data_IF_199405173449
#
_entry.id   IF_199405173449
#
_cell.length_a   1.000
_cell.length_b   1.000
_cell.length_c   1.000
_cell.angle_alpha   90.00
_cell.angle_beta   90.00
_cell.angle_gamma   90.00
#
_symmetry.space_group_name_H-M   'P 1'
#
loop_
_entity.id
_entity.type
_entity.pdbx_description
1 polymer ?
#
# COMPACT_ATOMS: atom_id res chain seq x y z
N UNK A 1 -21.25 18.66 38.44
CA UNK A 1 -22.36 17.68 38.31
C UNK A 1 -22.10 16.20 38.03
N UNK A 2 -22.04 15.36 38.72
CA UNK A 2 -21.07 13.51 37.94
C UNK A 2 -22.02 13.21 36.99
N UNK A 3 -23.74 13.21 36.64
CA UNK A 3 -24.45 13.44 35.39
C UNK A 3 -23.58 13.56 34.04
N UNK A 4 -23.43 14.92 34.38
CA UNK A 4 -22.92 15.56 32.86
C UNK A 4 -21.17 14.87 32.76
N UNK A 5 -20.54 14.76 33.87
CA UNK A 5 -19.43 14.03 33.90
C UNK A 5 -19.52 12.85 33.21
N UNK A 6 -19.74 12.15 33.34
CA UNK A 6 -20.34 10.59 33.13
C UNK A 6 -21.04 10.64 31.67
N UNK A 7 -21.78 11.46 31.18
CA UNK A 7 -21.85 11.48 29.92
C UNK A 7 -21.11 12.30 28.79
N UNK A 8 -20.20 13.14 29.71
CA UNK A 8 -19.19 13.37 28.70
C UNK A 8 -18.09 12.60 28.45
N UNK A 9 -17.98 11.29 29.23
CA UNK A 9 -17.11 10.33 29.25
C UNK A 9 -17.60 9.41 27.96
N UNK A 10 -19.07 8.73 28.60
CA UNK A 10 -19.65 8.14 27.55
C UNK A 10 -19.27 8.97 26.10
N UNK A 11 -19.44 10.06 25.41
CA UNK A 11 -19.91 10.46 24.39
C UNK A 11 -18.04 9.89 23.96
N UNK A 12 -17.05 10.48 24.57
CA UNK A 12 -15.81 10.49 24.40
C UNK A 12 -15.62 8.92 24.16
N UNK A 13 -15.88 8.03 25.17
CA UNK A 13 -15.90 6.68 24.85
C UNK A 13 -16.22 6.25 23.19
N UNK A 14 -17.19 6.56 23.00
CA UNK A 14 -18.29 6.20 21.52
C UNK A 14 -17.30 6.83 20.69
N UNK A 15 -17.01 8.12 20.83
CA UNK A 15 -16.33 8.63 19.98
C UNK A 15 -14.81 7.99 19.60
N UNK A 16 -13.84 8.16 20.43
CA UNK A 16 -12.84 6.86 20.55
C UNK A 16 -13.13 5.80 19.65
N UNK A 17 -13.91 4.89 20.16
CA UNK A 17 -14.12 3.85 19.64
C UNK A 17 -14.61 3.44 18.11
N UNK A 18 -15.59 4.76 17.33
CA UNK A 18 -15.84 4.65 15.78
C UNK A 18 -14.38 5.52 15.46
N UNK A 19 -14.23 6.23 15.52
CA UNK A 19 -12.55 6.61 15.43
C UNK A 19 -11.85 5.70 15.05
N UNK A 20 -11.17 5.15 16.38
CA UNK A 20 -10.81 3.75 16.76
C UNK A 20 -10.80 2.36 15.34
N UNK A 21 -11.99 2.21 15.31
CA UNK A 21 -12.03 1.59 14.42
C UNK A 21 -12.06 1.85 12.89
N UNK A 22 -12.48 2.86 12.63
CA UNK A 22 -12.64 3.59 11.24
C UNK A 22 -10.51 3.65 10.57
N UNK A 23 -9.81 3.87 11.76
CA UNK A 23 -7.91 3.98 11.68
C UNK A 23 -7.95 2.41 11.41
N UNK A 24 -8.38 1.58 12.14
CA UNK A 24 -8.07 0.30 11.74
C UNK A 24 -8.21 -0.27 10.72
N UNK A 25 -9.82 0.08 10.20
CA UNK A 25 -10.13 -0.23 8.60
C UNK A 25 -9.38 0.01 7.59
N UNK A 26 -8.70 1.15 7.80
CA UNK A 26 -8.06 1.86 6.91
C UNK A 26 -6.28 1.44 6.89
N UNK A 27 -6.22 1.18 7.84
CA UNK A 27 -4.80 0.20 8.35
C UNK A 27 -4.91 -1.52 7.61
N UNK A 28 -5.74 -1.70 7.60
CA UNK A 28 -5.95 -3.60 7.61
C UNK A 28 -6.69 -3.92 6.22
N UNK A 29 -7.12 -2.17 5.72
CA UNK A 29 -7.53 -2.43 3.83
C UNK A 29 -6.74 -2.89 3.07
N UNK A 30 -7.35 -3.93 2.49
CA UNK A 30 -6.42 -4.92 1.15
C UNK A 30 -7.19 -4.02 -0.05
N UNK A 31 -6.68 -4.45 -1.28
CA UNK A 31 -6.79 -4.42 -2.63
C UNK A 31 -6.69 -5.62 -3.29
N UNK A 32 -7.29 -6.46 -4.42
CA UNK A 32 -7.04 -7.11 -5.08
C UNK A 32 -5.75 -6.88 -6.28
N UNK A 33 -4.80 -7.43 -6.54
CA UNK A 33 -3.98 -7.43 -7.17
C UNK A 33 -3.91 -8.75 -8.34
N UNK A 34 -4.70 -9.22 -9.25
CA UNK A 34 -4.52 -10.16 -9.53
C UNK A 34 -3.58 -10.37 -10.81
N UNK A 35 -2.41 -11.26 -10.31
CA UNK A 35 -1.64 -11.58 -10.95
C UNK A 35 -1.73 -12.22 -12.87
N UNK A 36 -1.43 -11.84 -14.17
CA UNK A 36 -1.79 -11.73 -15.35
C UNK A 36 -0.72 -13.44 -15.30
N UNK A 37 -1.05 -14.27 -16.74
CA UNK A 37 0.37 -15.05 -17.33
C UNK A 37 1.23 -14.84 -17.05
N UNK A 38 1.32 -13.45 -17.62
CA UNK A 38 2.78 -12.96 -17.33
C UNK A 38 3.69 -12.91 -16.49
N UNK A 39 3.32 -13.04 -15.05
CA UNK A 39 3.87 -13.12 -13.58
C UNK A 39 4.29 -14.70 -13.04
N UNK A 40 5.84 -14.63 -13.09
CA UNK A 40 6.67 -15.87 -12.94
C UNK A 40 6.31 -16.00 -11.68
N UNK A 41 6.71 -15.22 -10.27
CA UNK A 41 7.22 -15.06 -9.40
C UNK A 41 6.41 -14.10 -8.66
N UNK A 42 6.04 -14.14 -7.35
CA UNK A 42 6.11 -12.76 -6.42
C UNK A 42 6.60 -13.11 -5.34
N UNK A 43 7.23 -12.34 -5.15
CA UNK A 43 8.59 -12.04 -4.06
C UNK A 43 8.12 -10.95 -2.56
N UNK A 44 8.91 -10.85 -1.70
CA UNK A 44 8.14 -9.91 -0.77
C UNK A 44 9.78 -8.75 -1.22
N UNK A 45 9.71 -7.85 -0.66
CA UNK A 45 10.30 -6.77 -0.50
C UNK A 45 11.58 -7.23 0.56
N UNK A 46 11.25 -7.83 1.87
CA UNK A 46 11.59 -8.83 2.58
C UNK A 46 12.83 -9.55 2.24
N UNK A 47 12.31 -10.16 1.05
CA UNK A 47 13.56 -10.82 0.50
C UNK A 47 14.65 -10.34 0.50
N UNK A 48 14.89 -9.22 0.42
CA UNK A 48 15.98 -8.52 -0.11
C UNK A 48 16.34 -7.83 1.21
N UNK A 49 15.96 -7.15 2.08
CA UNK A 49 15.79 -6.42 3.07
C UNK A 49 15.02 -7.63 4.30
N UNK A 50 15.83 -8.26 4.76
CA UNK A 50 15.05 -8.87 5.99
C UNK A 50 13.93 -8.30 7.10
N UNK A 51 14.91 -6.96 7.25
CA UNK A 51 14.13 -6.12 8.43
C UNK A 51 13.32 -5.28 7.90
N UNK A 52 12.31 -5.53 7.00
CA UNK A 52 10.83 -4.86 6.61
C UNK A 52 10.07 -6.03 6.74
N UNK A 53 10.23 -7.25 7.02
CA UNK A 53 9.38 -8.15 7.41
C UNK A 53 8.49 -8.19 8.50
N UNK A 54 7.39 -8.09 8.00
CA UNK A 54 6.21 -7.78 8.92
C UNK A 54 6.27 -6.42 9.76
N UNK A 55 6.65 -5.50 8.52
CA UNK A 55 6.50 -4.08 8.66
C UNK A 55 5.48 -3.72 7.55
N UNK A 56 4.76 -2.54 7.83
CA UNK A 56 4.43 -1.49 7.06
C UNK A 56 4.83 -1.33 5.28
N UNK A 57 6.11 -1.53 5.74
CA UNK A 57 7.20 -1.13 5.01
C UNK A 57 7.53 -2.12 3.82
N UNK A 58 6.82 -3.62 4.17
CA UNK A 58 6.96 -4.87 3.38
C UNK A 58 6.10 -4.78 1.91
N UNK A 59 6.56 -4.63 1.17
CA UNK A 59 5.26 -4.86 -0.07
C UNK A 59 5.82 -5.91 -1.48
N UNK A 60 4.92 -6.59 -2.42
CA UNK A 60 4.96 -7.36 -3.08
C UNK A 60 6.10 -7.21 -4.40
N UNK A 61 6.76 -7.76 -4.70
CA UNK A 61 7.28 -7.77 -6.33
C UNK A 61 6.86 -8.76 -7.06
N UNK A 62 6.73 -8.35 -8.21
CA UNK A 62 5.84 -9.07 -9.00
C UNK A 62 7.14 -9.58 -10.27
N UNK A 63 7.48 -10.43 -10.31
CA UNK A 63 8.37 -10.85 -11.53
C UNK A 63 7.93 -11.21 -13.05
N UNK A 64 7.93 -10.79 -13.82
CA UNK A 64 7.58 -11.26 -15.12
C UNK A 64 9.13 -11.42 -16.25
N UNK A 65 9.47 -12.87 -16.26
CA UNK A 65 10.80 -13.36 -16.83
C UNK A 65 10.79 -13.73 -18.34
N UNK A 66 10.67 -13.05 -19.32
CA UNK A 66 11.14 -13.30 -20.62
C UNK A 66 11.73 -14.65 -20.63
N UNK A 67 11.18 -15.56 -22.27
CA UNK A 67 12.03 -16.90 -22.57
C UNK A 67 13.54 -16.65 -22.94
N UNK A 68 13.77 -15.16 -23.73
CA UNK A 68 14.57 -15.22 -24.16
C UNK A 68 15.68 -14.09 -22.82
N UNK A 69 17.10 -14.33 -23.39
CA UNK A 69 17.99 -13.49 -22.28
C UNK A 69 17.86 -12.04 -22.63
N UNK A 70 17.93 -10.73 -21.88
CA UNK A 70 17.62 -9.66 -21.91
C UNK A 70 18.35 -8.99 -20.66
N UNK A 71 18.11 -7.70 -20.65
CA UNK A 71 17.74 -6.78 -19.22
C UNK A 71 17.43 -6.84 -18.20
N UNK A 72 17.12 -5.70 -17.26
CA UNK A 72 16.27 -6.02 -16.35
C UNK A 72 15.66 -4.73 -16.01
N UNK A 73 14.35 -4.56 -16.06
CA UNK A 73 13.88 -3.18 -16.05
C UNK A 73 12.71 -3.48 -14.44
N UNK A 74 12.86 -1.98 -13.77
CA UNK A 74 12.04 -2.06 -12.60
C UNK A 74 10.79 -0.59 -12.54
N UNK A 75 9.68 -1.34 -12.68
CA UNK A 75 8.15 -0.36 -12.61
C UNK A 75 7.92 -0.14 -11.10
N UNK A 76 8.20 1.61 -10.67
CA UNK A 76 7.80 1.62 -9.32
C UNK A 76 5.97 2.87 -9.15
N UNK A 77 5.22 1.93 -8.60
CA UNK A 77 3.76 2.90 -8.49
C UNK A 77 3.78 2.61 -7.31
N UNK A 78 2.82 3.88 -6.79
CA UNK A 78 2.61 3.71 -5.80
C UNK A 78 3.51 4.48 -4.70
N UNK A 79 4.54 5.70 -5.42
CA UNK A 79 5.18 5.70 -3.97
C UNK A 79 4.80 7.53 -3.45
N UNK A 80 4.20 7.67 -4.01
CA UNK A 80 2.33 8.24 -3.65
C UNK A 80 1.36 7.91 -3.21
N UNK A 81 0.57 7.42 -2.72
CA UNK A 81 -0.42 6.47 -2.54
C UNK A 81 -1.79 7.13 -3.19
N UNK A 82 -1.70 8.64 -3.06
CA UNK A 82 -2.77 9.31 -3.66
C UNK A 82 -2.83 9.75 -4.54
N UNK A 83 -2.13 9.72 -5.63
CA UNK A 83 -1.23 9.24 -6.85
C UNK A 83 -1.77 8.49 -7.64
N UNK A 84 -3.23 7.82 -8.18
CA UNK A 84 -3.89 6.25 -8.26
C UNK A 84 -3.09 6.37 -9.60
N UNK A 85 -3.01 7.41 -10.45
CA UNK A 85 -1.88 7.01 -11.93
C UNK A 85 -0.87 6.28 -11.81
N UNK A 86 -0.10 6.31 -10.57
CA UNK A 86 1.28 5.03 -10.84
C UNK A 86 0.40 3.89 -10.25
N UNK A 87 0.09 3.84 -9.01
CA UNK A 87 -0.30 3.02 -8.48
C UNK A 87 -0.98 1.76 -9.61
N UNK A 88 -2.36 2.33 -10.01
CA UNK A 88 -2.93 1.82 -11.53
C UNK A 88 -2.62 1.13 -12.21
N UNK A 89 -1.45 1.76 -12.90
CA UNK A 89 -0.52 1.85 -14.14
C UNK A 89 0.31 0.05 -13.89
N UNK A 90 1.38 0.32 -12.43
CA UNK A 90 2.08 -0.79 -12.37
C UNK A 90 1.02 -1.77 -12.27
N UNK A 91 -0.29 -1.49 -11.75
CA UNK A 91 -1.22 -2.69 -11.58
C UNK A 91 -1.80 -3.67 -12.64
N UNK A 92 -1.77 -2.65 -13.32
CA UNK A 92 -2.15 -2.85 -15.46
C UNK A 92 -0.98 -3.49 -15.86
N UNK A 93 0.60 -3.21 -15.63
CA UNK A 93 1.49 -4.06 -16.16
C UNK A 93 1.54 -5.39 -15.42
N UNK A 94 1.29 -5.50 -13.94
CA UNK A 94 1.13 -7.28 -13.31
C UNK A 94 0.01 -7.89 -14.27
N UNK A 95 -0.38 -7.29 -14.35
CA UNK A 95 -1.77 -8.18 -14.71
C UNK A 95 -1.93 -8.47 -16.44
N UNK A 96 -1.31 -7.73 -16.98
CA UNK A 96 -1.44 -7.65 -18.53
C UNK A 96 -0.13 -7.74 -19.38
N UNK A 97 0.81 -7.53 -18.51
CA UNK A 97 1.58 -7.36 -19.26
C UNK A 97 2.66 -9.09 -19.74
N UNK A 98 3.46 -8.59 -21.05
CA UNK A 98 4.07 -10.89 -21.06
C UNK A 98 5.81 -9.55 -21.69
N UNK A 99 6.40 -10.08 -21.12
CA UNK A 99 8.02 -10.08 -21.16
C UNK A 99 7.81 -10.87 -22.12
N UNK A 100 9.02 -10.75 -23.61
CA UNK A 100 9.49 -11.63 -24.50
C UNK A 100 11.28 -11.88 -23.81
N UNK A 101 11.81 -10.84 -23.45
CA UNK A 101 13.34 -10.88 -22.88
C UNK A 101 13.66 -10.28 -22.32
N UNK A 102 14.39 -10.72 -21.16
CA UNK A 102 15.02 -9.73 -19.98
C UNK A 102 13.46 -10.44 -18.52
N UNK A 103 13.87 -9.79 -18.23
CA UNK A 103 13.41 -9.59 -16.98
C UNK A 103 12.49 -8.20 -16.06
N UNK A 104 11.23 -8.23 -16.28
CA UNK A 104 10.62 -6.93 -15.88
C UNK A 104 10.15 -6.85 -13.97
N UNK A 105 10.45 -6.04 -13.13
CA UNK A 105 10.16 -6.37 -11.69
C UNK A 105 9.21 -5.15 -11.74
N UNK A 106 7.67 -5.32 -11.47
CA UNK A 106 6.97 -4.37 -10.59
C UNK A 106 6.22 -4.35 -9.36
N UNK A 107 6.75 -3.24 -8.49
CA UNK A 107 6.04 -2.97 -7.65
C UNK A 107 4.80 -1.98 -7.21
N UNK A 108 3.67 -2.17 -7.39
CA UNK A 108 2.68 -1.34 -7.32
C UNK A 108 2.14 -0.70 -6.25
N UNK A 109 2.70 -1.02 -5.12
CA UNK A 109 2.73 -0.32 -3.84
C UNK A 109 3.95 0.26 -3.03
N UNK A 110 4.70 0.95 -3.48
CA UNK A 110 6.10 1.14 -3.30
C UNK A 110 6.22 1.60 -2.18
N UNK A 111 5.53 2.75 -1.64
CA UNK A 111 5.33 3.16 -0.25
C UNK A 111 4.40 2.62 0.37
N UNK A 112 4.04 1.29 0.84
CA UNK A 112 3.08 0.22 1.13
C UNK A 112 2.41 0.57 2.33
N UNK A 113 3.15 1.66 3.59
CA UNK A 113 2.42 2.19 4.43
C UNK A 113 1.68 3.41 4.07
N UNK A 114 2.04 4.21 3.22
CA UNK A 114 0.83 5.34 2.82
C UNK A 114 -0.78 5.24 2.47
N UNK A 115 -0.77 3.48 2.02
CA UNK A 115 -1.79 2.91 1.40
C UNK A 115 -2.55 2.55 3.32
N UNK A 116 -2.10 2.92 3.96
CA UNK A 116 -2.53 2.10 5.79
C UNK A 116 -3.02 3.05 5.82
N UNK A 117 -3.63 4.40 5.35
CA UNK A 117 -4.34 5.84 6.42
C UNK A 117 -4.67 6.83 5.31
N UNK A 118 -5.37 7.84 5.39
CA UNK A 118 -6.02 8.93 4.25
C UNK A 118 -5.27 10.28 5.69
N UNK A 119 -4.83 11.46 5.04
CA UNK A 119 -3.97 12.61 5.45
C UNK A 119 -5.57 13.11 5.33
N UNK A 120 -6.32 13.91 6.48
CA UNK A 120 -7.37 14.40 6.91
C UNK A 120 -7.51 15.69 5.62
N UNK A 121 -6.27 16.21 5.67
CA UNK A 121 -6.13 17.69 4.47
C UNK A 121 -5.74 17.48 3.45
N UNK A 122 -5.91 16.24 2.82
CA UNK A 122 -5.71 16.23 1.50
C UNK A 122 -7.77 15.79 1.01
N UNK A 123 -8.35 15.66 1.76
CA UNK A 123 -9.68 16.19 1.54
C UNK A 123 -10.16 15.08 0.28
N UNK A 124 -9.33 14.14 0.22
CA UNK A 124 -9.98 12.80 -0.66
C UNK A 124 -10.86 11.70 0.02
N UNK A 125 -11.62 10.46 -0.68
CA UNK A 125 -12.08 9.59 0.05
C UNK A 125 -10.73 8.48 -0.30
N UNK A 126 -11.07 7.53 0.89
CA UNK A 126 -10.03 6.49 1.23
C UNK A 126 -9.70 5.30 0.21
N UNK A 127 -11.21 5.07 -0.35
CA UNK A 127 -11.40 4.16 -1.88
C UNK A 127 -11.78 4.65 -3.08
N UNK A 128 -11.10 4.73 -4.25
CA UNK A 128 -11.86 4.65 -5.37
C UNK A 128 -12.56 3.55 -6.28
N UNK A 129 -13.24 3.45 -6.95
CA UNK A 129 -14.25 2.49 -7.28
C UNK A 129 -14.33 2.78 -9.07
N UNK A 130 -13.67 1.48 -9.78
CA UNK A 130 -14.00 2.11 -11.04
C UNK A 130 -14.84 1.07 -11.66
N UNK A 131 -16.21 1.48 -12.40
CA UNK A 131 -16.55 0.35 -12.81
C UNK A 131 -16.38 0.22 -14.10
N UNK A 132 -16.35 -0.81 -14.89
CA UNK A 132 -16.34 -1.42 -16.22
C UNK A 132 -17.27 -1.33 -17.18
N UNK A 133 -17.57 -1.05 -18.63
CA UNK A 133 -18.50 -0.95 -19.10
C UNK A 133 -19.34 -2.87 -18.98
N UNK A 134 -19.17 -3.73 -18.57
CA UNK A 134 -19.75 -4.77 -18.30
C UNK A 134 -20.30 -4.99 -16.72
N UNK A 135 -20.08 -3.79 -16.18
CA UNK A 135 -20.29 -3.54 -14.68
C UNK A 135 -20.09 -3.92 -13.37
N UNK A 136 -19.25 -4.40 -14.11
CA UNK A 136 -17.57 -5.03 -12.75
C UNK A 136 -17.28 -3.97 -11.89
N UNK A 137 -17.42 -4.26 -10.74
CA UNK A 137 -16.76 -3.18 -9.94
C UNK A 137 -15.18 -3.07 -9.32
N UNK A 138 -14.32 -2.76 -9.36
CA UNK A 138 -13.35 -2.80 -8.86
C UNK A 138 -12.76 -1.69 -8.03
N UNK A 139 -12.10 -1.72 -6.57
CA UNK A 139 -11.64 -0.93 -5.86
C UNK A 139 -10.11 -1.01 -5.52
N UNK A 140 -9.73 0.52 -5.67
CA UNK A 140 -8.57 0.60 -5.10
C UNK A 140 -8.64 1.94 -3.68
N UNK A 141 -7.63 1.42 -3.34
CA UNK A 141 -6.60 1.68 -1.61
C UNK A 141 -6.47 3.07 -2.40
N UNK A 142 -7.09 5.03 -2.03
CA UNK A 142 -6.46 5.85 -2.04
C UNK A 142 -6.20 6.47 -0.63
N UNK A 143 -5.13 6.19 -0.60
CA UNK A 143 -3.78 6.55 0.68
C UNK A 143 -3.30 7.77 0.62
N UNK A 144 -2.49 8.66 1.53
CA UNK A 144 -1.85 9.39 2.05
C UNK A 144 -0.75 9.53 0.72
N UNK A 145 -0.32 11.27 0.81
CA UNK A 145 1.34 11.18 -0.02
C UNK A 145 2.47 10.66 0.50
N UNK A 146 2.26 10.89 2.27
CA UNK A 146 3.28 10.43 3.11
C UNK A 146 3.24 8.85 3.60
N UNK A 147 4.39 8.15 3.92
CA UNK A 147 4.25 7.00 4.89
C UNK A 147 3.28 7.40 6.20
N UNK A 148 2.68 6.67 6.14
CA UNK A 148 1.95 6.69 8.38
C UNK A 148 2.78 7.28 9.02
N UNK A 149 1.97 8.26 9.62
CA UNK A 149 3.50 9.02 10.45
C UNK A 149 3.51 7.80 12.16
N UNK A 150 2.59 6.63 12.03
CA UNK A 150 3.21 5.84 12.93
C UNK A 150 3.79 4.61 12.45
N UNK A 151 4.08 4.95 11.29
CA UNK A 151 5.08 3.70 10.88
C UNK A 151 6.56 4.79 10.68
N UNK A 152 6.78 5.74 10.49
CA UNK A 152 7.72 6.52 10.31
C UNK A 152 8.82 6.85 11.85
N UNK A 153 8.64 6.52 13.10
CA UNK A 153 8.83 6.23 14.02
C UNK A 153 9.76 4.97 14.45
N UNK A 154 9.52 3.69 13.32
CA UNK A 154 10.25 2.27 13.55
C UNK A 154 11.43 2.70 12.06
N UNK A 155 11.29 3.31 11.25
CA UNK A 155 12.25 3.88 10.44
C UNK A 155 13.24 4.76 11.00
N UNK A 156 12.83 5.57 11.68
CA UNK A 156 13.78 6.47 12.54
C UNK A 156 14.54 5.42 13.60
N UNK A 157 13.69 4.73 14.17
CA UNK A 157 14.74 3.49 14.71
C UNK A 157 15.76 2.81 14.20
N UNK A 158 15.80 2.26 13.42
CA UNK A 158 16.46 1.78 12.17
C UNK A 158 17.47 1.79 11.45
N UNK A 159 17.28 3.23 10.95
CA UNK A 159 17.83 4.13 10.46
C UNK A 159 19.18 4.69 11.42
N UNK A 160 18.97 4.62 12.60
CA UNK A 160 19.84 4.98 13.71
C UNK A 160 21.05 3.91 13.50
N UNK A 161 20.27 2.29 13.82
CA UNK A 161 21.28 1.45 13.68
C UNK A 161 21.74 1.51 12.57
N UNK A 162 21.46 1.74 11.34
CA UNK A 162 22.29 1.52 10.27
C UNK A 162 23.77 2.29 10.40
N UNK A 163 23.43 3.66 10.50
CA UNK A 163 24.56 4.58 10.30
C UNK A 163 25.68 4.14 11.73
N UNK A 164 25.28 3.38 12.67
CA UNK A 164 26.38 2.70 13.35
C UNK A 164 27.51 1.80 13.38
N UNK A 165 27.48 1.30 11.91
CA UNK A 165 28.60 0.16 11.66
C UNK A 165 28.99 0.81 10.60
#
# INVERSE_FOLDING_TARGET
NYISALAVLACVAVFCTISGNSFHQMRTATEEIIPGEGVTEVRMLSDYFPDLAGTAGDTQIYVLQGEQEGGSCLILGGTHANELGGHMGAVLFVENAKVEAGTLYVIPRTNNSAFTHNDPQEGHPSTVHITTDEGNVREFIHGSRATNPVDQCLCQLYGSVLVRK
#
